data_IF_289339025417
#
_entry.id   IF_289339025417
#
_cell.length_a   1.000
_cell.length_b   1.000
_cell.length_c   1.000
_cell.angle_alpha   90.00
_cell.angle_beta   90.00
_cell.angle_gamma   90.00
#
_symmetry.space_group_name_H-M   'P 1'
#
loop_
_entity.id
_entity.type
_entity.pdbx_description
1 polymer ?
#
# COMPACT_ATOMS: atom_id res chain seq x y z
N UNK A 1 -4.48 20.30 37.83
CA UNK A 1 -3.16 19.75 36.92
C UNK A 1 -1.82 19.37 37.65
N UNK A 2 -1.63 18.35 37.51
CA UNK A 2 0.10 18.32 38.44
C UNK A 2 1.20 18.71 36.99
N UNK A 3 1.71 19.60 37.33
CA UNK A 3 2.64 20.09 36.18
C UNK A 3 3.59 19.61 36.08
N UNK A 4 4.22 18.48 37.15
CA UNK A 4 5.38 17.87 37.40
C UNK A 4 5.67 16.70 36.89
N UNK A 5 4.55 15.85 36.02
CA UNK A 5 4.35 15.10 35.30
C UNK A 5 3.90 15.44 33.64
N UNK A 6 4.10 16.81 33.53
CA UNK A 6 4.32 17.43 32.07
C UNK A 6 5.78 16.57 30.94
N UNK A 7 5.83 16.48 30.42
CA UNK A 7 6.72 16.02 29.22
C UNK A 7 6.29 15.77 27.90
N UNK A 8 7.89 16.02 26.76
CA UNK A 8 7.64 15.57 25.85
C UNK A 8 7.93 14.61 24.96
N UNK A 9 7.58 14.06 23.84
CA UNK A 9 7.54 12.55 23.34
C UNK A 9 8.87 11.46 22.48
N UNK A 10 9.08 12.94 22.04
CA UNK A 10 10.74 12.80 21.03
C UNK A 10 12.14 11.64 22.17
N UNK A 11 12.86 11.77 21.35
CA UNK A 11 14.06 11.44 21.39
C UNK A 11 14.79 12.39 22.41
N UNK A 12 14.67 13.72 21.71
CA UNK A 12 14.79 14.77 23.11
C UNK A 12 14.74 14.56 24.59
N UNK A 13 13.98 13.81 25.00
CA UNK A 13 13.48 13.25 26.73
C UNK A 13 14.01 11.77 26.64
N UNK A 14 14.90 11.56 27.21
CA UNK A 14 15.95 10.63 27.69
C UNK A 14 14.74 9.40 28.55
N UNK A 15 14.25 9.55 29.65
CA UNK A 15 12.95 9.33 30.40
C UNK A 15 12.24 8.79 29.41
N UNK A 16 11.54 9.47 28.44
CA UNK A 16 10.13 9.01 27.78
C UNK A 16 10.85 7.92 26.53
N UNK A 17 12.12 8.02 25.76
CA UNK A 17 13.06 7.80 25.61
C UNK A 17 13.29 6.47 25.50
N UNK A 18 13.97 5.83 27.11
CA UNK A 18 14.01 4.70 27.62
C UNK A 18 12.55 4.32 27.80
N UNK A 19 11.47 4.51 27.91
CA UNK A 19 10.37 3.91 28.53
C UNK A 19 9.63 3.25 27.06
N UNK A 20 9.75 3.99 26.44
CA UNK A 20 9.38 3.20 25.07
C UNK A 20 10.01 2.20 23.77
N UNK A 21 11.73 2.74 24.58
CA UNK A 21 12.07 1.40 24.35
C UNK A 21 12.28 0.51 24.94
N UNK A 22 12.09 0.16 26.23
CA UNK A 22 11.05 -0.74 27.06
C UNK A 22 9.94 -1.41 26.56
N UNK A 23 9.26 -0.67 26.08
CA UNK A 23 7.85 -0.96 25.64
C UNK A 23 7.73 -2.10 24.37
N UNK A 24 8.93 -1.56 23.15
CA UNK A 24 9.40 -1.72 21.63
C UNK A 24 9.62 -3.08 22.26
N UNK A 25 11.00 -3.55 22.98
CA UNK A 25 11.16 -4.58 23.24
C UNK A 25 10.79 -5.80 23.98
N UNK A 26 9.67 -5.70 24.98
CA UNK A 26 8.97 -6.10 25.11
C UNK A 26 7.82 -6.83 24.47
N UNK A 27 7.43 -5.92 23.41
CA UNK A 27 6.27 -6.29 22.45
C UNK A 27 6.82 -7.50 21.58
N UNK A 28 8.43 -7.27 20.94
CA UNK A 28 8.91 -7.67 19.98
C UNK A 28 9.15 -9.30 20.85
N UNK A 29 9.90 -8.85 22.18
CA UNK A 29 9.95 -10.51 23.01
C UNK A 29 8.96 -11.66 22.74
N UNK A 30 7.62 -10.63 23.25
CA UNK A 30 6.14 -11.54 23.23
C UNK A 30 5.63 -11.57 22.14
N UNK A 31 6.68 -11.40 20.53
CA UNK A 31 6.13 -11.53 18.84
C UNK A 31 4.97 -10.47 18.45
N UNK A 32 4.74 -9.47 19.30
CA UNK A 32 3.66 -8.74 18.09
C UNK A 32 4.20 -7.23 17.54
N UNK A 33 5.74 -7.91 17.23
CA UNK A 33 6.42 -7.16 16.37
C UNK A 33 7.17 -8.40 15.18
N UNK A 34 6.45 -7.72 13.63
CA UNK A 34 7.20 -8.70 12.71
C UNK A 34 7.99 -7.67 11.71
N UNK A 35 8.84 -8.48 10.86
CA UNK A 35 9.46 -7.33 9.74
C UNK A 35 9.06 -8.29 8.23
N UNK A 36 8.53 -7.57 7.66
CA UNK A 36 8.27 -8.19 6.24
C UNK A 36 7.71 -7.27 4.64
N UNK A 37 7.17 -7.89 4.07
CA UNK A 37 7.15 -7.37 3.15
C UNK A 37 4.98 -7.45 3.09
N UNK A 38 4.46 -5.97 3.31
CA UNK A 38 3.14 -6.08 3.53
C UNK A 38 2.61 -4.54 2.92
N UNK A 39 1.27 -4.66 2.06
CA UNK A 39 0.20 -3.38 1.49
C UNK A 39 0.32 -2.98 2.60
N UNK A 40 0.56 -1.76 2.30
CA UNK A 40 0.17 -0.42 3.27
C UNK A 40 0.06 0.73 2.06
N UNK A 41 -1.33 1.86 3.07
CA UNK A 41 -1.01 3.00 2.11
C UNK A 41 0.14 3.53 1.83
N UNK A 42 0.78 4.27 0.84
CA UNK A 42 2.26 4.82 1.38
C UNK A 42 2.22 5.89 0.24
N UNK A 43 2.97 7.21 0.82
CA UNK A 43 3.38 8.64 0.33
C UNK A 43 4.56 8.41 -0.42
N UNK A 44 4.44 8.42 -1.53
CA UNK A 44 5.48 8.38 -2.52
C UNK A 44 6.27 9.78 -2.52
N UNK A 45 5.75 11.07 -2.25
CA UNK A 45 6.72 12.06 -1.46
C UNK A 45 7.17 11.77 -0.17
N UNK A 46 6.88 11.26 0.54
CA UNK A 46 7.20 11.02 2.44
C UNK A 46 8.61 10.00 1.99
N UNK A 47 8.22 8.99 1.36
CA UNK A 47 8.65 7.84 0.96
C UNK A 47 8.84 6.66 1.96
N UNK A 48 7.39 6.81 2.66
CA UNK A 48 6.81 6.18 4.01
C UNK A 48 5.79 5.68 3.78
N UNK A 49 5.31 4.54 4.50
CA UNK A 49 3.63 4.01 5.26
C UNK A 49 2.87 5.63 5.38
N UNK A 50 1.94 5.91 4.80
CA UNK A 50 0.63 7.15 5.38
C UNK A 50 0.09 6.58 6.51
N UNK A 51 -0.14 6.82 7.20
CA UNK A 51 -1.10 5.93 8.97
C UNK A 51 -1.70 7.46 9.04
N UNK A 52 -2.67 6.76 9.53
CA UNK A 52 -3.95 7.43 9.96
C UNK A 52 -3.77 9.23 10.13
N UNK A 53 -2.94 9.85 11.16
CA UNK A 53 -2.58 11.00 11.96
C UNK A 53 -1.88 11.65 10.48
N UNK A 54 -1.32 11.16 9.64
CA UNK A 54 -0.28 11.25 8.44
C UNK A 54 -1.04 11.82 7.48
N UNK A 55 -2.34 11.61 7.16
CA UNK A 55 -3.34 11.98 6.45
C UNK A 55 -4.13 13.45 6.76
N UNK A 56 -4.06 13.89 5.46
CA UNK A 56 -5.54 15.39 5.14
C UNK A 56 -6.94 14.69 5.28
N UNK A 57 -6.87 13.62 4.03
CA UNK A 57 -8.23 13.22 4.14
C UNK A 57 -8.16 11.87 3.99
N UNK A 58 -9.10 10.81 4.32
CA UNK A 58 -9.26 9.37 3.94
C UNK A 58 -8.63 8.53 5.12
N UNK A 59 -8.99 9.09 6.20
CA UNK A 59 -8.59 8.46 7.41
C UNK A 59 -9.32 7.30 7.75
N UNK A 60 -8.95 5.78 7.51
CA UNK A 60 -8.92 4.77 7.91
C UNK A 60 -9.73 4.22 6.86
N UNK A 61 -9.16 4.43 5.71
CA UNK A 61 -9.05 4.03 4.28
C UNK A 61 -7.79 3.10 4.16
N UNK A 62 -8.50 2.01 4.06
CA UNK A 62 -6.95 0.63 3.69
C UNK A 62 -7.04 0.64 2.21
N UNK A 63 -5.99 -0.34 2.41
CA UNK A 63 -5.56 -1.09 0.36
C UNK A 63 -6.61 -1.69 0.64
N UNK A 64 -7.45 -1.91 -0.78
CA UNK A 64 -8.64 -2.74 -1.02
C UNK A 64 -8.07 -3.59 -2.40
N UNK A 65 -8.38 -4.99 -2.33
CA UNK A 65 -7.85 -5.88 -3.11
C UNK A 65 -8.82 -6.01 -4.61
N UNK A 66 -8.09 -5.93 -5.48
CA UNK A 66 -9.09 -6.48 -7.03
C UNK A 66 -7.97 -7.33 -7.87
N UNK A 67 -8.69 -8.12 -8.75
CA UNK A 67 -8.15 -9.09 -9.32
C UNK A 67 -7.77 -7.99 -11.01
N UNK A 68 -6.82 -8.63 -11.21
CA UNK A 68 -5.97 -7.82 -12.64
C UNK A 68 -5.87 -9.00 -13.61
N UNK A 69 -6.71 -8.82 -14.43
CA UNK A 69 -7.05 -9.51 -16.04
C UNK A 69 -6.36 -9.25 -17.10
N UNK A 70 -5.00 -9.66 -17.86
CA UNK A 70 -4.52 -9.63 -18.48
C UNK A 70 -4.94 -9.89 -19.34
N UNK A 71 -5.93 -9.15 -20.83
CA UNK A 71 -6.26 -9.49 -21.76
C UNK A 71 -4.91 -9.61 -23.45
N UNK A 72 -4.47 -10.63 -23.57
CA UNK A 72 -3.76 -10.08 -24.27
C UNK A 72 -4.06 -9.87 -26.00
N UNK A 73 -3.47 -8.63 -26.30
CA UNK A 73 -3.99 -8.26 -27.89
C UNK A 73 -3.15 -8.56 -28.93
N UNK A 74 -4.06 -9.16 -30.04
CA UNK A 74 -4.08 -9.79 -30.59
C UNK A 74 -3.63 -8.91 -32.32
N UNK A 75 -2.57 -9.29 -33.08
CA UNK A 75 -2.33 -8.33 -34.31
C UNK A 75 -2.94 -8.83 -35.23
N UNK A 76 -3.74 -7.37 -36.38
CA UNK A 76 -2.82 -6.29 -36.49
C UNK A 76 -3.51 -5.67 -35.44
N UNK A 77 -1.84 -4.92 -34.79
CA UNK A 77 -2.31 -3.96 -33.62
C UNK A 77 -2.89 -2.47 -34.09
N UNK A 78 -3.97 -1.83 -33.22
CA UNK A 78 -4.16 -0.17 -33.72
C UNK A 78 -3.26 0.66 -34.10
N UNK A 79 -3.33 0.88 -35.07
CA UNK A 79 -2.31 2.41 -35.46
C UNK A 79 -1.86 3.16 -34.58
N UNK A 80 -2.41 3.35 -33.82
CA UNK A 80 -2.40 4.48 -32.36
C UNK A 80 -0.91 3.87 -31.54
N UNK A 81 -0.86 2.47 -31.34
CA UNK A 81 0.03 1.86 -30.72
C UNK A 81 1.22 0.99 -31.27
N UNK A 82 0.88 0.74 -33.00
CA UNK A 82 1.52 0.22 -33.56
C UNK A 82 3.31 0.02 -33.60
N UNK A 83 3.60 1.45 -33.91
CA UNK A 83 5.19 1.90 -33.76
C UNK A 83 5.18 1.61 -32.47
N UNK A 84 4.74 1.61 -31.27
CA UNK A 84 5.70 1.80 -30.13
C UNK A 84 5.63 0.22 -29.18
N UNK A 85 4.58 -0.87 -29.68
CA UNK A 85 4.43 -2.20 -29.19
C UNK A 85 5.29 -3.26 -30.18
N UNK A 86 5.85 -2.84 -31.34
CA UNK A 86 6.33 -3.71 -32.79
C UNK A 86 7.37 -4.58 -32.24
N UNK A 87 6.88 -5.65 -32.18
CA UNK A 87 7.60 -7.04 -31.37
C UNK A 87 7.74 -7.14 -30.24
N UNK A 88 6.59 -7.07 -29.18
CA UNK A 88 6.53 -6.77 -27.79
C UNK A 88 4.98 -7.45 -27.49
N UNK A 89 4.93 -8.05 -26.44
CA UNK A 89 3.56 -8.61 -26.19
C UNK A 89 2.49 -7.70 -25.60
N UNK A 90 1.62 -7.08 -25.73
CA UNK A 90 0.88 -6.24 -25.55
C UNK A 90 -0.21 -6.97 -24.69
N UNK A 91 -0.77 -6.18 -23.18
CA UNK A 91 -1.58 -6.78 -22.51
C UNK A 91 -2.46 -5.46 -22.21
N UNK A 92 -3.47 -5.85 -22.15
CA UNK A 92 -5.27 -4.71 -21.38
C UNK A 92 -5.23 -5.11 -20.16
N UNK A 93 -4.72 -4.67 -19.05
CA UNK A 93 -4.74 -4.72 -17.65
C UNK A 93 -6.51 -4.26 -17.47
N UNK A 94 -7.30 -4.87 -17.01
CA UNK A 94 -8.37 -4.10 -16.51
C UNK A 94 -9.07 -5.26 -14.82
N UNK A 95 -9.45 -4.19 -14.24
CA UNK A 95 -9.49 -4.63 -12.20
C UNK A 95 -11.02 -5.40 -12.45
N UNK A 96 -11.23 -6.41 -11.88
CA UNK A 96 -12.36 -6.73 -11.32
C UNK A 96 -12.23 -7.05 -9.78
N UNK A 97 -13.33 -7.63 -9.39
CA UNK A 97 -14.03 -7.98 -7.78
C UNK A 97 -14.30 -8.97 -8.15
N UNK A 98 -14.63 -9.61 -9.18
CA UNK A 98 -15.72 -11.23 -9.51
C UNK A 98 -15.25 -11.32 -10.32
N UNK A 99 -13.49 -12.63 -10.37
CA UNK A 99 -12.94 -13.19 -10.95
C UNK A 99 -13.99 -14.27 -11.64
N UNK A 100 -14.82 -14.78 -11.04
CA UNK A 100 -16.00 -15.83 -10.72
C UNK A 100 -16.38 -15.70 -12.36
N UNK A 101 -16.60 -14.74 -12.74
CA UNK A 101 -17.72 -13.94 -13.96
C UNK A 101 -16.84 -13.88 -15.44
N UNK A 102 -15.73 -14.16 -14.96
CA UNK A 102 -14.44 -14.24 -16.54
C UNK A 102 -14.93 -15.16 -17.52
N UNK A 103 -15.41 -16.35 -17.08
CA UNK A 103 -16.01 -16.95 -18.04
C UNK A 103 -16.98 -16.75 -19.42
N UNK A 104 -17.91 -15.62 -18.83
CA UNK A 104 -18.98 -14.89 -19.61
C UNK A 104 -18.37 -13.30 -20.31
N UNK A 105 -17.51 -13.52 -20.44
CA UNK A 105 -16.51 -12.13 -21.43
C UNK A 105 -17.11 -12.14 -22.52
N UNK A 106 -17.64 -11.12 -23.57
CA UNK A 106 -18.06 -11.08 -24.67
C UNK A 106 -17.33 -10.27 -25.09
N UNK A 107 -16.70 -8.98 -24.58
CA UNK A 107 -15.72 -8.24 -25.12
C UNK A 107 -15.15 -7.56 -23.94
N UNK A 108 -14.10 -7.12 -24.46
CA UNK A 108 -13.75 -5.59 -23.15
C UNK A 108 -14.33 -3.96 -23.46
N UNK A 109 -13.91 -3.33 -22.12
CA UNK A 109 -14.83 -2.26 -22.46
C UNK A 109 -13.75 -0.87 -21.95
#
# INVERSE_FOLDING_TARGET
>A
IDWRRTFITTDVNPYFDSFVRWQFLKLKERKRIDFGKRYTVFSPKDGQPCMDHDRSSGEGVGPQEYTLIKLHLLEPYPKAIQTICKGKRVYLVAATLRPETMYGQTNCW
#
